data_IF_866608168122
#
_entry.id   IF_866608168122
#
_cell.length_a   1.000
_cell.length_b   1.000
_cell.length_c   1.000
_cell.angle_alpha   90.00
_cell.angle_beta   90.00
_cell.angle_gamma   90.00
#
_symmetry.space_group_name_H-M   'P 1'
#
loop_
_entity.id
_entity.type
_entity.pdbx_description
1 polymer ?
#
# COMPACT_ATOMS: atom_id res chain seq x y z
N UNK A 1 9.67 -2.37 -0.86
CA UNK A 1 9.54 -1.25 -1.17
C UNK A 1 8.58 -0.58 -0.20
N UNK A 2 9.16 0.55 0.07
CA UNK A 2 7.96 1.55 1.14
C UNK A 2 6.91 2.31 1.04
N UNK A 3 6.17 2.14 1.65
CA UNK A 3 5.04 3.05 1.14
C UNK A 3 5.20 4.50 1.03
N UNK A 4 6.18 5.02 0.78
CA UNK A 4 6.45 6.65 0.16
C UNK A 4 6.91 6.14 -1.29
N UNK A 5 7.97 5.14 -1.18
CA UNK A 5 8.26 4.65 -2.84
C UNK A 5 6.82 4.08 -3.73
N UNK A 6 5.85 3.18 -3.19
CA UNK A 6 4.93 3.30 -3.52
C UNK A 6 3.83 4.28 -3.55
N UNK A 7 3.80 5.15 -3.28
CA UNK A 7 3.03 6.79 -3.29
C UNK A 7 3.27 7.17 -4.43
N UNK A 8 4.49 7.56 -4.20
CA UNK A 8 5.38 8.34 -5.57
C UNK A 8 5.13 7.71 -6.72
N UNK A 9 5.66 6.29 -7.00
CA UNK A 9 5.44 5.53 -8.40
C UNK A 9 4.11 5.57 -8.92
N UNK A 10 2.95 5.46 -7.86
CA UNK A 10 1.80 5.24 -8.55
C UNK A 10 1.33 6.57 -8.51
N UNK A 11 1.80 7.61 -8.33
CA UNK A 11 1.52 9.02 -8.06
C UNK A 11 0.00 9.07 -7.32
N UNK A 12 -0.15 8.40 -5.94
CA UNK A 12 -1.15 8.25 -4.76
C UNK A 12 -1.52 9.45 -4.22
N UNK A 13 -2.68 9.77 -3.68
CA UNK A 13 -2.72 10.61 -2.56
C UNK A 13 -2.81 9.28 -1.01
N UNK A 14 -2.76 10.00 -0.06
CA UNK A 14 -2.40 9.62 1.55
C UNK A 14 -3.79 8.57 1.48
N UNK A 15 -5.00 9.02 1.19
CA UNK A 15 -5.79 8.64 1.18
C UNK A 15 -6.38 7.73 0.28
N UNK A 16 -5.69 7.41 -0.76
CA UNK A 16 -5.97 6.27 -1.87
C UNK A 16 -4.86 5.07 -1.56
N UNK A 17 -3.45 5.46 -1.08
CA UNK A 17 -2.29 4.71 -0.28
C UNK A 17 -3.42 3.82 0.98
N UNK A 18 -3.94 4.81 1.70
CA UNK A 18 -4.21 4.09 3.24
C UNK A 18 -5.35 2.77 2.57
N UNK A 19 -6.16 2.91 1.58
CA UNK A 19 -7.11 2.18 0.66
C UNK A 19 -6.35 1.22 0.63
N UNK A 20 -5.13 1.18 -0.22
CA UNK A 20 -4.87 0.06 -0.22
C UNK A 20 -4.44 -0.73 0.42
N UNK A 21 -3.33 -0.16 1.62
CA UNK A 21 -3.12 -0.67 2.46
C UNK A 21 -3.56 -1.07 3.67
N UNK A 22 -5.14 -1.12 3.53
CA UNK A 22 -5.83 -0.62 4.65
C UNK A 22 -5.74 -0.49 5.91
N UNK A 23 -5.44 0.84 6.04
CA UNK A 23 -5.13 1.59 7.64
C UNK A 23 -5.75 2.66 7.12
N UNK A 24 -6.07 3.37 8.30
CA UNK A 24 -6.15 4.84 8.39
C UNK A 24 -5.20 5.98 7.83
N UNK A 25 -5.60 7.07 7.52
CA UNK A 25 -4.65 7.67 6.14
C UNK A 25 -3.62 8.53 7.02
N UNK A 26 -3.95 8.71 8.86
CA UNK A 26 -2.76 9.34 9.73
C UNK A 26 -2.02 8.33 9.78
N UNK A 27 -2.02 7.00 9.73
CA UNK A 27 -1.45 5.75 9.77
C UNK A 27 -0.17 6.22 8.75
N UNK A 28 -1.00 5.68 7.33
CA UNK A 28 -0.10 5.87 6.05
C UNK A 28 0.82 7.24 5.83
N UNK A 29 0.36 8.41 6.28
CA UNK A 29 0.84 9.29 6.46
C UNK A 29 2.51 9.15 7.26
N UNK A 30 2.15 8.50 8.11
CA UNK A 30 3.40 8.20 9.50
C UNK A 30 4.40 7.21 8.81
N UNK A 31 3.77 6.50 8.21
CA UNK A 31 4.55 5.60 7.35
C UNK A 31 6.04 6.42 6.44
N UNK A 32 5.15 7.34 5.85
CA UNK A 32 5.92 8.07 4.62
C UNK A 32 6.57 8.84 4.64
N UNK A 33 6.35 9.30 6.50
CA UNK A 33 7.70 10.48 6.66
C UNK A 33 8.54 9.48 8.03
N UNK A 34 8.58 8.35 8.16
CA UNK A 34 9.62 7.69 8.78
C UNK A 34 9.69 7.05 10.19
N UNK A 35 8.03 6.98 10.46
CA UNK A 35 7.90 6.39 11.39
C UNK A 35 8.36 4.85 10.88
N UNK A 36 8.25 4.24 11.95
CA UNK A 36 8.35 2.85 11.87
C UNK A 36 7.05 2.29 11.44
N UNK A 37 7.72 1.04 10.25
CA UNK A 37 6.39 0.59 9.51
C UNK A 37 6.53 -1.01 9.37
N UNK A 38 6.10 -1.57 9.46
CA UNK A 38 5.48 -3.14 9.73
C UNK A 38 6.15 -4.09 8.61
N UNK A 39 7.03 -4.89 9.12
CA UNK A 39 7.45 -6.11 8.10
C UNK A 39 6.42 -6.27 6.87
N UNK A 40 4.83 -6.40 6.96
CA UNK A 40 3.62 -6.73 6.30
C UNK A 40 3.12 -5.92 5.38
N UNK A 41 3.69 -4.64 5.97
CA UNK A 41 2.90 -3.43 5.37
C UNK A 41 4.11 -3.22 4.00
N UNK A 42 5.23 -3.43 4.13
CA UNK A 42 6.46 -3.93 3.26
C UNK A 42 6.09 -4.66 1.98
N UNK A 43 5.79 -5.91 2.30
CA UNK A 43 5.16 -6.96 2.14
C UNK A 43 3.95 -7.03 0.97
N UNK A 44 2.97 -5.73 1.63
CA UNK A 44 2.07 -5.54 0.59
C UNK A 44 2.35 -4.84 -0.24
N UNK A 45 3.38 -3.60 -0.20
CA UNK A 45 3.48 -2.24 -1.03
C UNK A 45 4.27 -3.39 -1.96
N UNK A 46 4.66 -4.00 -1.92
CA UNK A 46 5.69 -5.02 -2.90
C UNK A 46 4.96 -5.58 -3.88
N UNK A 47 4.18 -6.39 -2.84
CA UNK A 47 2.88 -7.26 -3.63
C UNK A 47 2.17 -6.50 -4.84
N UNK A 48 1.61 -5.30 -4.45
CA UNK A 48 0.59 -4.41 -5.03
C UNK A 48 1.35 -3.93 -6.51
N UNK A 49 2.41 -3.71 -5.78
CA UNK A 49 3.46 -2.98 -7.12
C UNK A 49 3.68 -3.97 -8.52
N UNK A 50 3.67 -5.18 -7.80
CA UNK A 50 4.38 -6.49 -8.97
C UNK A 50 2.76 -6.93 -9.56
N UNK A 51 1.74 -6.80 -8.89
CA UNK A 51 0.49 -7.10 -9.43
C UNK A 51 0.01 -6.23 -10.49
N UNK A 52 0.37 -4.59 -10.44
CA UNK A 52 0.06 -3.54 -11.71
C UNK A 52 1.25 -4.22 -12.78
N UNK A 53 2.35 -4.37 -12.27
CA UNK A 53 3.51 -4.22 -13.72
C UNK A 53 3.08 -5.76 -14.12
N UNK A 54 2.71 -7.09 -13.63
CA UNK A 54 2.17 -8.00 -14.43
C UNK A 54 0.50 -7.97 -14.82
N UNK A 55 -0.30 -7.41 -14.20
CA UNK A 55 -1.56 -6.95 -14.91
C UNK A 55 -2.52 -5.60 -15.63
N UNK A 56 -1.55 -5.23 -15.74
CA UNK A 56 -1.72 -3.55 -15.19
C UNK A 56 -3.11 -3.16 -15.07
N UNK A 57 -3.14 -3.37 -14.00
CA UNK A 57 -4.70 -3.17 -12.92
C UNK A 57 -4.32 -3.32 -11.56
N UNK A 58 -4.78 -2.51 -10.56
CA UNK A 58 -4.85 -2.59 -9.28
C UNK A 58 -5.58 -4.10 -8.92
N UNK A 59 -5.14 -4.74 -7.84
CA UNK A 59 -5.67 -5.67 -7.33
C UNK A 59 -7.20 -5.31 -7.09
N UNK A 60 -7.89 -6.39 -7.37
CA UNK A 60 -8.98 -6.55 -6.35
C UNK A 60 -9.22 -6.06 -4.58
N UNK A 61 -9.94 -5.17 -4.28
CA UNK A 61 -9.93 -5.39 -2.79
C UNK A 61 -10.86 -6.36 -2.12
N UNK A 62 -10.82 -7.29 -2.66
CA UNK A 62 -11.06 -8.67 -1.47
C UNK A 62 -10.12 -9.14 -1.66
N UNK A 63 -8.56 -9.09 -1.81
CA UNK A 63 -7.42 -9.42 -1.55
C UNK A 63 -7.43 -9.31 -0.01
N UNK A 64 -7.56 -8.11 0.83
CA UNK A 64 -7.41 -7.61 1.83
C UNK A 64 -7.88 -7.85 2.96
N UNK A 65 -9.26 -8.34 2.71
CA UNK A 65 -10.05 -8.73 3.78
C UNK A 65 -9.20 -9.96 4.67
N UNK A 66 -9.04 -10.47 5.78
CA UNK A 66 -8.93 -11.58 6.52
C UNK A 66 -10.01 -12.93 6.11
N UNK A 67 -9.62 -13.52 5.98
CA UNK A 67 -10.59 -15.07 6.15
C UNK A 67 -11.33 -14.73 7.00
N UNK A 68 -12.68 -14.90 7.13
CA UNK A 68 -13.53 -14.94 8.16
C UNK A 68 -13.56 -16.84 8.40
#
# INVERSE_FOLDING_TARGET
MTPKELKENWNLSYARLALFLCRDQRTVERYCNGAEVPEMVYGYCWFLNQWFLLHGVTPPPFIFTPAI
#
